data_IF_787824564620
#
_entry.id   IF_787824564620
#
_cell.length_a   1.000
_cell.length_b   1.000
_cell.length_c   1.000
_cell.angle_alpha   90.00
_cell.angle_beta   90.00
_cell.angle_gamma   90.00
#
_symmetry.space_group_name_H-M   'P 1'
#
loop_
_entity.id
_entity.type
_entity.pdbx_description
1 polymer ?
#
# COMPACT_ATOMS: atom_id res chain seq x y z
N UNK A 1 8.65 3.11 -9.46
CA UNK A 1 8.08 1.17 -9.21
C UNK A 1 8.94 0.54 -9.90
N UNK A 2 9.52 -0.39 -9.17
CA UNK A 2 10.59 -1.13 -9.75
C UNK A 2 10.50 -2.29 -10.49
N UNK A 3 11.71 -2.82 -11.35
CA UNK A 3 10.95 -3.90 -12.60
C UNK A 3 10.65 -5.09 -11.99
N UNK A 4 9.55 -6.04 -12.52
CA UNK A 4 9.44 -7.14 -12.64
C UNK A 4 10.36 -8.00 -12.83
N UNK A 5 10.68 -8.67 -12.28
CA UNK A 5 12.16 -9.84 -12.25
C UNK A 5 11.29 -10.96 -12.58
N UNK A 6 11.68 -11.95 -13.35
CA UNK A 6 11.41 -13.41 -13.69
C UNK A 6 12.45 -14.17 -13.33
N UNK A 7 12.41 -15.45 -12.42
CA UNK A 7 13.32 -16.52 -12.42
C UNK A 7 13.03 -18.21 -13.50
N UNK A 8 13.97 -18.50 -13.59
CA UNK A 8 13.86 -19.96 -14.43
C UNK A 8 13.56 -19.80 -15.73
N UNK A 9 13.84 -18.33 -16.33
CA UNK A 9 13.41 -18.19 -18.12
C UNK A 9 15.05 -18.94 -18.61
N UNK A 10 13.94 -19.71 -19.66
CA UNK A 10 15.12 -20.59 -20.77
C UNK A 10 15.78 -19.47 -21.51
N UNK A 11 16.38 -19.72 -22.11
CA UNK A 11 17.56 -18.68 -23.21
C UNK A 11 16.66 -18.33 -24.46
N UNK A 12 15.93 -19.71 -24.57
CA UNK A 12 14.86 -19.39 -25.92
C UNK A 12 13.97 -19.29 -25.53
N UNK A 13 13.66 -17.98 -24.76
CA UNK A 13 12.61 -17.15 -24.03
C UNK A 13 11.31 -16.80 -25.15
N UNK A 14 10.80 -18.13 -25.91
CA UNK A 14 9.96 -18.10 -26.78
C UNK A 14 8.43 -17.34 -26.96
N UNK A 15 8.59 -17.20 -25.42
CA UNK A 15 6.79 -16.55 -25.30
C UNK A 15 7.25 -15.11 -24.52
N UNK A 16 8.48 -14.64 -24.69
CA UNK A 16 9.09 -13.21 -24.08
C UNK A 16 8.38 -13.16 -22.40
N UNK A 17 9.04 -13.64 -21.49
CA UNK A 17 8.34 -13.85 -20.24
C UNK A 17 9.19 -13.07 -19.59
N UNK A 18 10.42 -12.84 -20.01
CA UNK A 18 11.16 -11.73 -19.67
C UNK A 18 10.84 -10.35 -19.46
N UNK A 19 10.26 -10.09 -20.64
CA UNK A 19 9.35 -8.42 -20.86
C UNK A 19 10.52 -7.72 -21.10
N UNK A 20 11.89 -8.20 -21.46
CA UNK A 20 13.24 -7.56 -21.13
C UNK A 20 13.24 -6.09 -22.36
N UNK A 21 12.32 -5.97 -23.30
CA UNK A 21 12.05 -4.13 -23.89
C UNK A 21 11.49 -3.58 -23.35
N UNK A 22 10.29 -4.37 -22.61
CA UNK A 22 9.22 -3.63 -21.63
C UNK A 22 10.17 -2.47 -20.58
N UNK A 23 11.00 -4.05 -19.69
CA UNK A 23 12.09 -3.20 -18.42
C UNK A 23 13.00 -2.25 -19.05
N UNK A 24 13.60 -2.84 -19.96
CA UNK A 24 14.97 -2.11 -20.18
C UNK A 24 15.38 -1.29 -21.42
N UNK A 25 13.66 -0.84 -22.09
CA UNK A 25 13.68 0.47 -22.86
C UNK A 25 12.30 1.12 -22.66
N UNK A 26 11.89 0.45 -22.74
CA UNK A 26 10.09 1.76 -22.70
C UNK A 26 10.07 2.43 -21.80
N UNK A 27 9.89 1.53 -20.47
CA UNK A 27 9.75 2.16 -19.17
C UNK A 27 10.80 3.49 -19.10
N UNK A 28 11.99 2.84 -19.42
CA UNK A 28 13.26 3.89 -19.34
C UNK A 28 13.40 4.94 -20.23
N UNK A 29 12.56 4.97 -21.37
CA UNK A 29 12.35 5.96 -22.52
C UNK A 29 11.31 6.44 -21.88
N UNK A 30 10.12 6.15 -21.50
CA UNK A 30 8.84 7.01 -20.36
C UNK A 30 9.25 7.91 -19.47
N UNK A 31 10.25 7.93 -19.14
CA UNK A 31 10.59 8.66 -17.51
C UNK A 31 10.31 9.93 -17.86
N UNK A 32 11.03 10.53 -19.54
CA UNK A 32 11.41 11.78 -19.96
C UNK A 32 9.76 12.92 -20.23
N UNK A 33 8.52 11.52 -20.62
CA UNK A 33 7.05 12.28 -20.67
C UNK A 33 6.28 11.70 -19.73
N UNK A 34 6.89 11.87 -18.55
CA UNK A 34 5.45 11.82 -17.19
C UNK A 34 5.70 10.02 -16.58
N UNK A 35 6.69 9.62 -16.53
CA UNK A 35 7.22 8.51 -16.39
C UNK A 35 6.42 7.13 -16.37
N UNK A 36 6.87 5.46 -15.95
CA UNK A 36 6.10 4.29 -16.12
C UNK A 36 4.70 4.58 -16.09
N UNK A 37 4.31 4.17 -16.41
CA UNK A 37 2.59 3.83 -16.14
C UNK A 37 2.37 1.99 -14.76
N UNK A 38 1.37 2.20 -14.20
CA UNK A 38 1.41 1.00 -13.29
C UNK A 38 0.95 -0.12 -13.95
N UNK A 39 1.66 -0.91 -13.42
CA UNK A 39 2.09 -2.28 -13.87
C UNK A 39 1.54 -3.55 -13.19
N UNK A 40 1.28 -3.04 -12.14
CA UNK A 40 0.71 -4.23 -10.62
C UNK A 40 1.74 -4.27 -9.12
N UNK A 41 2.96 -4.54 -9.67
CA UNK A 41 3.82 -4.85 -8.72
C UNK A 41 5.16 -3.95 -8.37
N UNK A 42 6.05 -4.28 -7.55
CA UNK A 42 6.85 -3.62 -6.89
C UNK A 42 6.75 -1.63 -7.10
N UNK A 43 5.25 -1.19 -6.30
CA UNK A 43 5.38 0.44 -6.32
C UNK A 43 4.78 0.73 -5.17
N UNK A 44 5.20 2.13 -4.59
CA UNK A 44 4.95 2.75 -3.44
C UNK A 44 3.89 3.51 -3.95
N UNK A 45 2.45 3.71 -3.31
CA UNK A 45 1.56 4.82 -4.41
C UNK A 45 1.50 5.47 -2.38
N UNK A 46 1.24 6.91 -3.00
CA UNK A 46 1.16 7.98 -1.58
C UNK A 46 -0.56 8.03 -1.58
N UNK A 47 -0.78 7.24 -0.03
CA UNK A 47 -1.94 6.93 0.22
C UNK A 47 -2.84 8.40 -0.30
N UNK A 48 -2.72 9.89 -0.12
CA UNK A 48 -3.41 10.74 -1.19
C UNK A 48 -4.24 10.34 -2.33
N UNK A 49 -2.93 10.26 -3.42
CA UNK A 49 -2.66 9.83 -4.81
C UNK A 49 -3.72 8.60 -4.45
N UNK A 50 -4.32 7.48 -4.06
CA UNK A 50 -5.01 6.67 -4.05
C UNK A 50 -6.52 7.69 -3.60
N UNK A 51 -6.67 7.78 -2.76
CA UNK A 51 -7.65 9.07 -2.61
C UNK A 51 -8.10 10.20 -3.76
N UNK A 52 -7.19 10.12 -4.67
CA UNK A 52 -7.82 11.35 -5.69
C UNK A 52 -7.30 13.12 -5.85
N UNK A 53 -6.42 12.65 -4.43
CA UNK A 53 -5.68 14.29 -4.08
C UNK A 53 -4.63 13.81 -5.02
N UNK A 54 -4.69 15.77 -6.07
CA UNK A 54 -3.98 16.27 -7.05
C UNK A 54 -2.85 16.42 -6.32
N UNK A 55 -1.45 16.24 -6.87
CA UNK A 55 0.01 16.27 -6.48
C UNK A 55 -0.18 18.01 -6.05
N UNK A 56 0.57 18.51 -4.92
CA UNK A 56 1.10 19.70 -4.96
C UNK A 56 2.00 20.04 -4.09
N UNK A 57 2.73 20.92 -4.50
CA UNK A 57 4.53 20.78 -4.30
C UNK A 57 4.52 21.31 -2.79
N UNK A 58 3.48 22.16 -1.97
CA UNK A 58 3.80 22.66 -0.60
C UNK A 58 3.16 21.68 0.18
N UNK A 59 2.43 20.60 -0.11
CA UNK A 59 1.89 19.75 0.70
C UNK A 59 3.14 18.95 1.74
N UNK A 60 3.00 19.27 2.61
CA UNK A 60 4.24 18.71 3.70
C UNK A 60 3.14 17.68 4.70
N UNK A 61 3.53 15.99 4.22
CA UNK A 61 3.26 15.20 4.77
C UNK A 61 3.89 15.19 6.30
N UNK A 62 2.66 15.36 7.37
CA UNK A 62 2.90 15.90 8.23
C UNK A 62 3.23 14.47 9.41
N UNK A 63 4.45 13.95 9.00
CA UNK A 63 5.13 12.96 10.18
C UNK A 63 4.77 13.19 11.72
N UNK A 64 4.53 14.73 11.82
CA UNK A 64 4.70 15.16 13.32
C UNK A 64 3.25 14.84 14.46
N UNK A 65 2.26 14.34 13.80
CA UNK A 65 1.24 14.28 14.47
C UNK A 65 1.36 13.14 15.09
N UNK A 66 2.37 12.03 15.06
CA UNK A 66 2.56 11.31 16.09
C UNK A 66 3.77 11.22 17.45
N UNK A 67 4.02 12.32 17.66
CA UNK A 67 5.31 12.25 18.05
C UNK A 67 5.01 13.08 19.54
N UNK A 68 4.17 13.09 20.20
CA UNK A 68 3.79 13.70 21.52
C UNK A 68 3.99 12.80 22.46
N UNK A 69 4.79 12.45 23.20
CA UNK A 69 5.28 11.05 24.13
C UNK A 69 4.81 10.99 25.08
N UNK A 70 3.71 12.26 25.68
CA UNK A 70 2.85 12.36 26.69
C UNK A 70 1.74 11.37 26.71
N UNK A 71 1.35 11.83 25.10
CA UNK A 71 -0.19 11.05 24.65
C UNK A 71 0.02 10.00 24.05
N UNK A 72 1.52 9.17 24.18
CA UNK A 72 1.26 7.29 23.19
C UNK A 72 1.48 7.19 24.48
N UNK A 73 1.27 7.23 25.78
CA UNK A 73 1.86 6.18 26.64
C UNK A 73 0.24 5.74 27.23
N UNK A 74 -0.76 7.25 27.47
CA UNK A 74 -1.93 7.11 28.05
C UNK A 74 -3.02 6.11 26.69
N UNK A 75 -2.52 6.69 25.06
CA UNK A 75 -3.01 6.23 24.58
C UNK A 75 -2.67 4.74 24.07
N UNK A 76 -1.38 4.00 23.94
CA UNK A 76 -1.06 3.18 24.17
C UNK A 76 -1.76 1.96 25.22
N UNK A 77 -1.74 2.36 26.35
CA UNK A 77 -2.68 1.24 27.48
C UNK A 77 -4.57 1.43 27.32
N UNK A 78 -4.91 2.49 26.67
CA UNK A 78 -6.35 2.66 26.49
C UNK A 78 -6.68 1.87 24.46
N UNK A 79 -5.74 1.60 23.94
CA UNK A 79 -5.68 1.26 22.56
C UNK A 79 -5.46 -0.32 22.60
N UNK A 80 -4.56 -1.24 23.94
CA UNK A 80 -4.02 -1.80 24.26
C UNK A 80 -5.45 -2.93 24.62
N UNK A 81 -6.47 -2.14 25.63
CA UNK A 81 -7.29 -2.93 26.01
C UNK A 81 -8.22 -3.04 25.36
N UNK A 82 -8.53 -1.71 23.96
CA UNK A 82 -9.84 -2.11 23.20
C UNK A 82 -9.37 -3.17 22.24
N UNK A 83 -8.35 -3.56 21.78
CA UNK A 83 -7.64 -4.21 20.99
C UNK A 83 -8.07 -5.42 21.81
N UNK A 84 -7.51 -5.54 23.17
CA UNK A 84 -8.02 -7.02 23.92
C UNK A 84 -9.54 -7.19 23.73
N UNK A 85 -10.03 -6.00 23.83
CA UNK A 85 -11.64 -6.17 23.49
C UNK A 85 -12.36 -6.95 22.18
N UNK A 86 -11.92 -5.98 21.15
CA UNK A 86 -12.20 -6.40 19.65
C UNK A 86 -11.66 -7.98 19.75
N UNK A 87 -10.18 -8.56 19.63
CA UNK A 87 -9.65 -9.54 19.71
C UNK A 87 -10.19 -10.97 20.41
N UNK A 88 -10.93 -10.51 21.23
CA UNK A 88 -11.41 -11.02 22.46
C UNK A 88 -12.69 -11.98 20.96
N UNK A 89 -12.49 -13.48 20.81
CA UNK A 89 -13.46 -13.53 20.11
C UNK A 89 -15.23 -13.83 20.48
N UNK A 90 -15.08 -13.30 21.81
CA UNK A 90 -16.83 -12.96 21.89
C UNK A 90 -16.92 -11.91 21.64
N UNK A 91 -16.35 -10.65 21.20
CA UNK A 91 -16.84 -9.26 20.96
C UNK A 91 -17.87 -9.44 19.63
N UNK A 92 -18.53 -10.48 19.17
CA UNK A 92 -19.47 -10.59 18.07
C UNK A 92 -20.70 -11.28 19.02
N UNK A 93 -20.10 -11.88 20.16
CA UNK A 93 -21.60 -12.34 21.17
C UNK A 93 -22.42 -11.29 21.63
N UNK A 94 -22.21 -10.31 21.47
CA UNK A 94 -22.87 -8.69 22.06
C UNK A 94 -22.66 -7.65 21.11
N UNK A 95 -22.76 -7.57 19.49
CA UNK A 95 -22.67 -6.76 18.68
C UNK A 95 -23.06 -7.22 17.57
N UNK A 96 -24.21 -6.09 17.06
CA UNK A 96 -24.53 -6.38 15.78
C UNK A 96 -23.94 -6.09 14.45
N UNK A 97 -23.13 -5.93 14.87
CA UNK A 97 -21.81 -5.72 13.85
C UNK A 97 -21.39 -6.94 12.81
N UNK A 98 -21.44 -8.19 12.83
CA UNK A 98 -21.99 -9.24 11.62
C UNK A 98 -23.20 -8.89 11.20
N UNK A 99 -24.37 -8.38 11.27
CA UNK A 99 -25.42 -8.00 10.56
C UNK A 99 -25.08 -6.91 9.79
N UNK A 100 -23.71 -6.24 10.34
CA UNK A 100 -24.09 -4.98 8.92
C UNK A 100 -22.14 -5.01 8.12
N UNK A 101 -21.17 -5.62 8.46
CA UNK A 101 -20.51 -6.16 7.58
C UNK A 101 -20.50 -7.14 6.80
N UNK A 102 -21.24 -8.35 7.58
CA UNK A 102 -21.82 -9.82 6.72
C UNK A 102 -22.12 -9.40 5.72
N UNK A 103 -21.59 -10.08 4.51
CA UNK A 103 -21.94 -10.05 2.94
C UNK A 103 -23.57 -11.10 3.39
N UNK A 104 -24.43 -9.99 2.47
CA UNK A 104 -25.74 -10.62 1.37
C UNK A 104 -25.58 -12.12 1.51
#
# INVERSE_FOLDING_TARGET
>A
QFPQNFENITKNDVYGASLRVISEVEIHGLDGVGGSPYIGTGCFHRREALLGRKYNKDYKFDWMMQNDPLDTERNVTDLQERAKKVASCTYELNSQRGKEVGLK
#
